data_IF_574809462830
#
_entry.id   IF_574809462830
#
_cell.length_a   1.000
_cell.length_b   1.000
_cell.length_c   1.000
_cell.angle_alpha   90.00
_cell.angle_beta   90.00
_cell.angle_gamma   90.00
#
_symmetry.space_group_name_H-M   'P 1'
#
loop_
_entity.id
_entity.type
_entity.pdbx_description
1 polymer ?
#
# COMPACT_ATOMS: atom_id res chain seq x y z
N UNK A 1 26.77 33.40 35.77
CA UNK A 1 26.20 34.18 35.49
C UNK A 1 25.52 33.71 33.99
N UNK A 2 24.28 33.95 34.08
CA UNK A 2 23.18 33.25 33.13
C UNK A 2 23.49 34.19 31.91
N UNK A 3 24.05 33.41 30.91
CA UNK A 3 23.53 33.79 29.56
C UNK A 3 22.51 33.87 28.86
N UNK A 4 21.11 34.82 29.38
CA UNK A 4 19.82 34.90 28.81
C UNK A 4 19.84 34.57 27.41
N UNK A 5 19.48 33.12 27.23
CA UNK A 5 18.61 32.99 25.95
C UNK A 5 17.61 33.25 26.15
N UNK A 6 17.28 34.71 25.00
CA UNK A 6 16.35 35.21 24.96
C UNK A 6 15.67 34.56 24.05
N UNK A 7 14.67 33.67 24.24
CA UNK A 7 13.10 32.89 24.02
C UNK A 7 13.21 33.85 23.13
N UNK A 8 12.82 33.47 21.46
CA UNK A 8 12.36 34.77 20.82
C UNK A 8 10.63 34.59 21.25
N UNK A 9 10.41 35.56 21.64
CA UNK A 9 8.84 35.17 21.70
C UNK A 9 7.78 35.05 20.23
N UNK A 10 6.93 34.00 20.65
CA UNK A 10 6.02 33.84 19.60
C UNK A 10 5.26 34.96 19.06
N UNK A 11 5.21 35.05 17.27
CA UNK A 11 4.55 36.19 17.10
C UNK A 11 3.36 35.96 17.16
N UNK A 12 2.89 37.16 17.49
CA UNK A 12 1.06 36.91 17.09
C UNK A 12 0.49 37.34 15.75
N UNK A 13 -0.18 36.51 15.11
CA UNK A 13 -0.78 36.62 13.69
C UNK A 13 -1.70 37.80 13.54
N UNK A 14 -1.76 38.51 12.73
CA UNK A 14 -2.99 39.63 12.30
C UNK A 14 -4.24 38.98 11.91
N UNK A 15 -4.93 39.70 11.93
CA UNK A 15 -6.85 38.76 11.42
C UNK A 15 -6.54 38.00 10.32
N UNK A 16 -5.80 38.90 9.08
CA UNK A 16 -5.37 38.64 7.63
C UNK A 16 -4.51 37.47 8.10
N UNK A 17 -3.35 37.80 8.59
CA UNK A 17 -2.34 36.59 8.16
C UNK A 17 -3.07 35.12 9.40
N UNK A 18 -3.65 35.23 10.23
CA UNK A 18 -4.57 33.88 10.85
C UNK A 18 -5.46 33.33 9.86
N UNK A 19 -6.24 34.28 8.66
CA UNK A 19 -6.93 33.18 7.43
C UNK A 19 -6.28 33.18 6.95
N UNK A 20 -5.12 33.43 5.97
CA UNK A 20 -4.04 33.04 5.15
C UNK A 20 -3.41 31.43 5.93
N UNK A 21 -2.92 31.61 7.43
CA UNK A 21 -2.32 30.46 7.99
C UNK A 21 -3.53 29.65 8.21
N UNK A 22 -4.82 29.41 8.77
CA UNK A 22 -6.34 28.70 8.45
C UNK A 22 -6.16 27.64 7.08
N UNK A 23 -6.29 28.51 6.08
CA UNK A 23 -6.29 28.10 4.46
C UNK A 23 -5.80 27.16 4.42
N UNK A 24 -3.56 27.97 4.76
CA UNK A 24 -3.28 26.71 4.24
C UNK A 24 -2.94 25.59 5.44
N UNK A 25 -3.43 25.83 6.78
CA UNK A 25 -3.00 24.43 7.64
C UNK A 25 -4.36 23.53 6.63
N UNK A 26 -5.63 24.05 6.56
CA UNK A 26 -6.83 23.27 5.99
C UNK A 26 -6.17 22.42 4.32
N UNK A 27 -5.51 23.12 3.72
CA UNK A 27 -5.03 22.97 2.38
C UNK A 27 -3.76 21.48 3.16
N UNK A 28 -3.22 21.51 3.59
CA UNK A 28 -2.04 20.64 3.86
C UNK A 28 -2.66 19.29 4.65
N UNK A 29 -3.23 19.45 5.56
CA UNK A 29 -4.19 18.53 6.64
C UNK A 29 -5.34 17.64 5.58
N UNK A 30 -6.13 18.30 4.53
CA UNK A 30 -6.74 17.83 3.26
C UNK A 30 -6.30 16.86 2.80
N UNK A 31 -5.14 17.21 2.28
CA UNK A 31 -4.02 16.25 1.26
C UNK A 31 -3.41 15.36 2.08
N UNK A 32 -3.15 15.35 3.23
CA UNK A 32 -2.75 14.41 4.56
C UNK A 32 -3.90 13.17 4.83
N UNK A 33 -4.72 13.93 5.25
CA UNK A 33 -6.43 12.70 4.93
C UNK A 33 -6.37 12.09 4.27
N UNK A 34 -6.74 12.80 3.10
CA UNK A 34 -6.66 11.66 1.26
C UNK A 34 -5.36 10.19 1.79
N UNK A 35 -4.53 10.80 1.60
CA UNK A 35 -3.30 9.98 1.85
C UNK A 35 -3.29 9.03 3.14
N UNK A 36 -4.28 9.18 4.42
CA UNK A 36 -4.45 8.38 5.08
C UNK A 36 -5.63 7.55 4.99
N UNK A 37 -6.27 7.95 4.26
CA UNK A 37 -7.61 7.41 4.49
C UNK A 37 -7.29 6.07 2.61
N UNK A 38 -6.53 6.18 2.11
CA UNK A 38 -5.99 5.00 1.33
C UNK A 38 -5.03 3.88 2.16
N UNK A 39 -4.01 4.38 2.71
CA UNK A 39 -3.68 3.59 4.25
C UNK A 39 -4.82 2.82 4.55
N UNK A 40 -5.41 3.33 5.41
CA UNK A 40 -6.25 3.20 6.29
C UNK A 40 -7.33 1.53 5.12
N UNK A 41 -7.65 1.76 3.85
CA UNK A 41 -8.44 1.15 3.03
C UNK A 41 -7.53 0.19 2.66
N UNK A 42 -6.48 0.43 2.31
CA UNK A 42 -5.52 -1.19 2.09
C UNK A 42 -5.39 -1.67 3.31
N UNK A 43 -5.33 -1.29 4.60
CA UNK A 43 -4.37 -1.92 5.99
C UNK A 43 -6.24 -2.70 6.23
N UNK A 44 -7.47 -2.23 5.63
CA UNK A 44 -8.62 -2.91 5.81
C UNK A 44 -8.38 -3.83 5.20
N UNK A 45 -7.95 -3.85 4.00
CA UNK A 45 -8.03 -4.80 2.93
C UNK A 45 -6.87 -5.97 3.64
N UNK A 46 -6.02 -5.71 3.41
CA UNK A 46 -5.21 -6.76 4.40
C UNK A 46 -5.37 -7.71 5.54
N UNK A 47 -6.45 -6.73 6.19
CA UNK A 47 -6.57 -7.37 7.30
C UNK A 47 -8.21 -8.46 7.06
N UNK A 48 -8.68 -7.71 6.17
CA UNK A 48 -10.26 -8.81 5.53
C UNK A 48 -9.61 -10.01 4.73
N UNK A 49 -8.07 -9.84 3.96
CA UNK A 49 -7.86 -11.28 3.42
C UNK A 49 -7.59 -12.49 4.03
N UNK A 50 -8.14 -13.41 4.76
CA UNK A 50 -7.91 -14.53 5.20
C UNK A 50 -6.60 -15.33 4.77
N UNK A 51 -6.32 -15.62 3.40
CA UNK A 51 -5.23 -16.04 2.74
C UNK A 51 -4.77 -15.23 1.23
N UNK A 52 -3.22 -14.27 1.63
CA UNK A 52 -3.01 -13.33 0.58
C UNK A 52 -1.56 -14.08 -0.04
N UNK A 53 -1.53 -14.07 -1.59
CA UNK A 53 -1.04 -14.89 -2.27
C UNK A 53 0.12 -13.56 -2.86
N UNK A 54 1.07 -14.05 -3.00
CA UNK A 54 2.24 -13.79 -3.37
C UNK A 54 2.70 -12.53 -3.83
N UNK A 55 1.38 -12.42 -5.51
CA UNK A 55 1.59 -10.75 -6.11
C UNK A 55 0.69 -10.28 -5.24
N UNK A 56 -0.45 -10.62 -4.62
CA UNK A 56 -1.13 -9.81 -3.99
C UNK A 56 -0.81 -8.94 -2.84
N UNK A 57 0.13 -9.77 -2.24
CA UNK A 57 0.95 -9.42 -1.08
C UNK A 57 2.06 -7.78 -1.86
N UNK A 58 2.28 -8.33 -2.79
CA UNK A 58 3.62 -7.15 -3.17
C UNK A 58 2.47 -6.13 -3.69
N UNK A 59 1.48 -5.97 -4.26
CA UNK A 59 0.50 -5.13 -5.04
C UNK A 59 -0.02 -4.03 -3.83
N UNK A 60 -0.24 -4.78 -2.75
CA UNK A 60 -0.27 -4.35 -1.21
C UNK A 60 0.83 -3.48 -0.52
N UNK A 61 1.92 -3.75 -0.64
CA UNK A 61 3.17 -3.74 -0.32
C UNK A 61 3.63 -2.55 -0.93
N UNK A 62 3.90 -2.51 -2.19
CA UNK A 62 3.73 -1.38 -3.33
C UNK A 62 2.98 -0.21 -2.69
N UNK A 63 1.72 -0.40 -3.17
CA UNK A 63 0.53 0.81 -2.63
C UNK A 63 0.54 1.32 -1.37
N UNK A 64 0.93 0.41 -0.39
CA UNK A 64 1.12 1.32 0.88
C UNK A 64 2.40 2.00 0.93
N UNK A 65 3.44 1.56 0.01
CA UNK A 65 5.04 2.41 0.18
C UNK A 65 4.68 3.56 -0.23
N UNK A 66 4.10 3.52 -1.79
CA UNK A 66 3.75 4.94 -2.63
C UNK A 66 2.70 5.80 -1.42
N UNK A 67 1.71 5.22 -1.09
CA UNK A 67 0.98 6.55 -0.47
C UNK A 67 1.46 7.09 0.92
N UNK A 68 2.50 6.12 1.56
CA UNK A 68 3.28 6.42 2.82
C UNK A 68 4.21 7.41 2.00
N UNK A 69 5.15 7.42 0.71
CA UNK A 69 5.57 8.07 0.56
C UNK A 69 5.33 9.81 0.06
N UNK A 70 4.30 9.22 -0.22
CA UNK A 70 3.49 10.97 -0.79
C UNK A 70 3.08 11.45 0.72
N UNK A 71 2.06 10.61 1.62
CA UNK A 71 2.30 11.12 2.82
C UNK A 71 3.61 12.05 3.67
N UNK A 72 4.45 11.05 3.51
CA UNK A 72 5.80 11.86 4.24
C UNK A 72 6.09 12.88 3.62
N UNK A 73 6.11 13.38 2.12
CA UNK A 73 6.23 14.68 1.08
C UNK A 73 5.43 15.61 2.01
N UNK A 74 4.12 15.24 1.72
CA UNK A 74 3.26 16.08 2.18
C UNK A 74 3.51 16.82 3.57
N UNK A 75 3.87 15.56 4.49
CA UNK A 75 3.75 15.97 5.86
C UNK A 75 4.74 16.61 6.16
N UNK A 76 5.94 16.85 5.15
CA UNK A 76 7.86 17.51 5.65
C UNK A 76 7.37 19.03 4.96
N UNK A 77 6.74 19.29 4.15
CA UNK A 77 6.47 20.28 3.77
C UNK A 77 5.47 21.46 4.52
N UNK A 78 4.87 20.52 4.72
CA UNK A 78 3.75 21.11 6.12
C UNK A 78 4.90 21.56 7.62
N UNK A 79 5.33 20.47 7.73
CA UNK A 79 6.47 20.92 8.79
C UNK A 79 7.33 21.76 8.82
N UNK A 80 7.83 22.07 7.17
CA UNK A 80 8.73 23.81 7.14
C UNK A 80 8.01 24.81 7.20
N UNK A 81 6.57 25.02 6.15
CA UNK A 81 5.97 25.63 6.69
C UNK A 81 5.19 26.27 8.22
N UNK A 82 4.71 24.90 9.05
CA UNK A 82 4.62 25.70 10.47
C UNK A 82 5.77 26.10 11.19
N UNK A 83 7.42 25.84 10.63
CA UNK A 83 8.29 26.01 11.26
C UNK A 83 8.68 27.50 11.38
N UNK A 84 8.09 28.14 9.41
CA UNK A 84 8.09 29.35 9.28
C UNK A 84 7.83 30.13 9.87
N UNK A 85 6.48 30.30 10.33
CA UNK A 85 5.37 30.67 10.80
C UNK A 85 5.93 31.49 12.15
N UNK A 86 6.31 30.63 12.89
CA UNK A 86 7.15 31.09 14.26
C UNK A 86 5.94 32.11 15.11
N UNK A 87 4.43 30.94 15.58
CA UNK A 87 3.76 31.72 16.07
C UNK A 87 3.35 30.61 16.41
N UNK A 88 2.68 31.00 17.86
CA UNK A 88 1.82 30.01 18.92
C UNK A 88 0.83 28.71 18.63
N UNK A 89 0.29 29.16 17.52
CA UNK A 89 -0.83 28.36 16.75
C UNK A 89 0.18 27.34 16.03
N UNK A 90 1.29 27.84 14.71
CA UNK A 90 2.16 27.10 14.07
C UNK A 90 3.00 25.89 15.33
N UNK A 91 3.26 26.32 16.34
CA UNK A 91 4.01 25.31 17.46
C UNK A 91 3.28 24.26 17.79
N UNK A 92 1.54 24.85 18.36
CA UNK A 92 0.70 23.89 18.53
C UNK A 92 0.24 22.61 17.83
N UNK A 93 0.07 22.95 16.24
CA UNK A 93 -0.27 22.24 15.01
C UNK A 93 0.62 21.54 14.64
N UNK A 94 2.08 21.84 14.89
CA UNK A 94 3.26 21.46 14.79
C UNK A 94 3.41 19.90 15.68
N UNK A 95 3.19 20.17 16.58
CA UNK A 95 3.03 19.31 17.85
C UNK A 95 2.13 18.43 17.36
N UNK A 96 0.74 18.53 17.33
CA UNK A 96 -0.10 17.97 16.59
C UNK A 96 0.18 16.92 15.41
N UNK A 97 0.53 17.66 14.87
CA UNK A 97 0.96 16.37 13.38
C UNK A 97 2.30 16.15 13.55
N UNK A 98 3.16 16.31 14.29
CA UNK A 98 4.33 15.43 14.53
C UNK A 98 3.74 13.95 15.19
N UNK A 99 2.42 14.00 16.32
CA UNK A 99 1.99 12.72 16.97
C UNK A 99 1.42 11.94 15.98
N UNK A 100 0.44 12.69 15.22
CA UNK A 100 -0.25 11.86 14.35
C UNK A 100 0.41 11.56 13.32
N UNK A 101 1.89 11.65 12.77
CA UNK A 101 2.75 11.42 12.22
C UNK A 101 3.37 10.11 12.41
N UNK A 102 3.97 10.59 13.47
CA UNK A 102 4.89 8.85 13.96
C UNK A 102 3.45 7.95 14.57
N UNK A 103 2.28 8.32 14.60
CA UNK A 103 1.99 7.02 15.23
C UNK A 103 1.19 6.05 13.72
N UNK A 104 1.28 7.11 12.47
CA UNK A 104 1.09 6.45 11.07
C UNK A 104 2.07 5.56 10.86
N UNK A 105 3.30 6.15 11.18
CA UNK A 105 4.50 5.73 10.42
C UNK A 105 5.10 4.71 11.22
N UNK A 106 4.60 4.44 12.53
CA UNK A 106 4.64 3.18 13.63
C UNK A 106 3.54 2.02 12.77
N UNK A 107 1.89 2.41 12.89
CA UNK A 107 1.07 1.26 12.10
C UNK A 107 1.42 1.20 10.62
N UNK A 108 1.51 1.83 10.07
CA UNK A 108 2.10 1.26 8.36
C UNK A 108 3.79 0.42 8.25
N UNK A 109 4.44 1.14 8.97
CA UNK A 109 5.85 0.26 8.82
C UNK A 109 5.99 -0.90 9.81
N UNK A 110 5.85 -0.48 10.95
CA UNK A 110 5.95 -1.90 11.71
C UNK A 110 4.90 -3.09 11.86
N UNK A 111 3.84 -2.65 11.39
CA UNK A 111 2.23 -3.74 11.49
C UNK A 111 2.01 -4.23 10.28
N UNK A 112 2.54 -3.44 9.10
CA UNK A 112 1.82 -3.61 7.69
C UNK A 112 3.18 -4.36 6.89
N UNK A 113 4.12 -3.55 6.70
CA UNK A 113 5.14 -3.71 5.92
C UNK A 113 5.91 -4.84 6.44
N UNK A 114 6.58 -4.73 7.54
CA UNK A 114 7.15 -5.73 8.12
C UNK A 114 6.66 -7.15 7.85
N UNK A 115 5.17 -7.72 8.34
CA UNK A 115 4.51 -8.18 7.80
C UNK A 115 4.02 -8.59 7.00
N UNK A 116 3.95 -8.05 5.79
CA UNK A 116 4.24 -8.39 4.59
C UNK A 116 5.38 -9.28 3.66
N UNK A 117 6.82 -8.20 4.41
CA UNK A 117 8.01 -8.66 4.22
C UNK A 117 7.66 -9.64 5.12
N UNK A 118 7.98 -10.07 5.72
CA UNK A 118 7.84 -11.87 6.78
C UNK A 118 7.07 -12.44 5.73
N UNK A 119 5.85 -12.49 5.38
CA UNK A 119 5.07 -13.21 4.54
C UNK A 119 5.79 -13.72 2.98
N UNK A 120 6.18 -12.51 2.24
CA UNK A 120 6.95 -12.41 0.83
C UNK A 120 8.33 -13.66 0.92
N UNK A 121 8.98 -13.06 2.21
CA UNK A 121 9.80 -14.14 2.71
C UNK A 121 9.99 -15.85 2.53
N UNK A 122 8.36 -15.82 3.38
CA UNK A 122 8.33 -17.49 3.49
C UNK A 122 7.59 -17.98 1.90
N UNK A 123 7.37 -17.24 1.15
CA UNK A 123 6.89 -17.78 -0.11
C UNK A 123 8.40 -17.94 -0.86
N UNK A 124 9.47 -17.27 -1.03
CA UNK A 124 10.11 -17.49 -1.59
C UNK A 124 11.00 -18.30 -1.23
N UNK A 125 10.79 -18.88 0.29
CA UNK A 125 11.08 -20.09 0.73
C UNK A 125 11.11 -21.30 0.45
N UNK A 126 9.51 -21.44 0.31
CA UNK A 126 8.80 -22.51 0.02
C UNK A 126 9.29 -22.31 -1.70
N UNK A 127 9.02 -21.62 -2.59
CA UNK A 127 9.75 -22.09 -4.06
C UNK A 127 10.81 -22.57 -3.90
N UNK A 128 11.93 -22.08 -2.93
CA UNK A 128 13.50 -22.70 -3.49
C UNK A 128 13.24 -24.18 -2.51
N UNK A 129 12.71 -24.48 -1.80
CA UNK A 129 12.52 -25.84 -1.57
C UNK A 129 11.91 -26.58 -1.88
N UNK A 130 10.54 -26.58 -3.12
CA UNK A 130 10.04 -27.11 -4.29
C UNK A 130 11.26 -27.19 -5.28
N UNK A 131 11.85 -26.49 -5.54
CA UNK A 131 13.06 -26.39 -6.43
C UNK A 131 14.44 -27.39 -6.07
N UNK A 132 14.55 -27.38 -5.03
CA UNK A 132 15.61 -28.25 -4.30
C UNK A 132 14.84 -29.85 -4.49
N UNK A 133 13.65 -29.97 -3.81
CA UNK A 133 12.92 -31.19 -4.10
C UNK A 133 13.09 -31.65 -5.47
N UNK A 134 12.68 -30.52 -6.21
CA UNK A 134 12.62 -31.93 -7.87
C UNK A 134 13.80 -32.15 -8.25
N UNK A 135 15.02 -31.08 -7.71
CA UNK A 135 16.43 -31.62 -8.56
C UNK A 135 16.78 -32.55 -7.69
N UNK A 136 16.52 -33.09 -6.47
CA UNK A 136 17.13 -34.49 -5.31
C UNK A 136 16.37 -35.33 -6.31
N UNK A 137 14.53 -35.48 -7.05
CA UNK A 137 14.33 -36.55 -7.16
C UNK A 137 14.97 -36.70 -8.99
N UNK A 138 15.49 -35.81 -9.45
CA UNK A 138 16.55 -35.98 -10.83
C UNK A 138 17.49 -36.54 -10.48
N UNK A 139 18.07 -37.12 -9.16
CA UNK A 139 19.61 -37.42 -9.30
C UNK A 139 19.22 -38.78 -8.44
N UNK A 140 18.74 -39.06 -8.17
CA UNK A 140 18.23 -40.63 -7.50
C UNK A 140 17.46 -41.59 -8.81
N UNK A 141 18.24 -41.04 -10.01
CA UNK A 141 17.68 -42.45 -11.16
C UNK A 141 18.69 -43.11 -11.51
N UNK A 142 18.32 -44.37 -10.81
CA UNK A 142 19.66 -45.35 -11.82
C UNK A 142 19.77 -45.47 -12.73
N UNK A 143 20.72 -45.75 -13.82
CA UNK A 143 20.77 -46.44 -15.22
C UNK A 143 20.17 -47.21 -15.14
N UNK A 144 19.67 -47.54 -16.56
CA UNK A 144 18.44 -49.18 -16.71
C UNK A 144 17.85 -49.32 -15.65
N UNK A 145 16.42 -49.77 -16.40
CA UNK A 145 15.36 -50.51 -16.34
C UNK A 145 14.78 -50.20 -17.66
N UNK A 146 14.97 -51.24 -18.66
CA UNK A 146 14.25 -51.08 -20.00
C UNK A 146 12.75 -52.22 -19.79
N UNK A 147 11.87 -51.16 -20.24
CA UNK A 147 10.63 -51.82 -20.48
C UNK A 147 9.78 -51.88 -19.43
N UNK A 148 8.74 -51.13 -18.89
CA UNK A 148 7.85 -51.20 -17.88
C UNK A 148 6.86 -50.17 -18.23
N UNK A 149 5.24 -50.37 -17.59
CA UNK A 149 4.07 -50.22 -18.70
C UNK A 149 3.86 -48.64 -19.18
N UNK A 150 4.32 -48.53 -20.24
CA UNK A 150 3.30 -47.23 -20.94
C UNK A 150 2.30 -46.55 -20.34
N UNK A 151 1.33 -47.38 -20.21
CA UNK A 151 0.01 -47.21 -19.64
C UNK A 151 0.17 -45.79 -18.18
N UNK A 152 1.28 -46.47 -17.37
CA UNK A 152 1.07 -45.56 -16.45
C UNK A 152 1.91 -44.39 -16.36
N UNK A 153 2.50 -44.18 -17.16
CA UNK A 153 3.43 -42.69 -17.66
C UNK A 153 2.32 -41.94 -18.75
N UNK A 154 1.28 -42.60 -19.47
CA UNK A 154 0.53 -41.97 -20.17
C UNK A 154 -0.55 -40.97 -19.21
N UNK A 155 -0.85 -41.92 -17.99
CA UNK A 155 -2.11 -41.59 -17.16
C UNK A 155 -1.60 -40.40 -16.63
N UNK A 156 -0.10 -40.42 -15.97
CA UNK A 156 0.43 -39.04 -15.11
C UNK A 156 0.28 -38.14 -16.00
N UNK A 157 0.78 -38.63 -17.32
CA UNK A 157 0.83 -36.95 -18.25
C UNK A 157 -0.81 -36.66 -18.32
N UNK A 158 -1.33 -37.32 -18.78
CA UNK A 158 -2.93 -36.89 -18.53
C UNK A 158 -3.50 -36.03 -17.09
N UNK A 159 -2.79 -36.73 -16.00
CA UNK A 159 -3.48 -35.85 -15.03
C UNK A 159 -2.55 -34.83 -15.11
N UNK A 160 -1.22 -34.45 -15.39
CA UNK A 160 -0.42 -33.32 -15.56
C UNK A 160 -1.31 -32.22 -16.16
N UNK A 161 -1.78 -32.85 -17.56
CA UNK A 161 -2.25 -32.34 -18.59
C UNK A 161 -3.25 -31.40 -17.54
N UNK A 162 -4.04 -31.91 -17.32
CA UNK A 162 -5.27 -31.68 -16.89
C UNK A 162 -5.08 -30.26 -16.14
N UNK A 163 -4.32 -30.94 -14.56
CA UNK A 163 -3.97 -29.91 -13.75
C UNK A 163 -3.23 -28.78 -14.40
N UNK A 164 -2.46 -28.28 -15.88
CA UNK A 164 -2.09 -27.07 -16.22
C UNK A 164 -3.49 -26.36 -17.51
N UNK A 165 -4.29 -27.45 -17.57
CA UNK A 165 -5.39 -26.71 -18.07
C UNK A 165 -6.45 -26.40 -17.07
N UNK A 166 -6.53 -26.73 -16.11
CA UNK A 166 -7.15 -26.04 -14.95
C UNK A 166 -6.04 -24.84 -14.21
N UNK A 167 -4.99 -24.55 -14.21
CA UNK A 167 -4.22 -23.63 -14.02
C UNK A 167 -4.54 -22.65 -15.15
N UNK A 168 -4.17 -22.77 -16.01
CA UNK A 168 -4.36 -21.80 -17.35
C UNK A 168 -5.78 -20.92 -17.18
N UNK A 169 -6.69 -21.90 -17.04
CA UNK A 169 -8.72 -21.33 -16.78
C UNK A 169 -8.30 -20.77 -15.62
N UNK A 170 -7.62 -21.11 -14.51
CA UNK A 170 -7.65 -20.12 -13.31
C UNK A 170 -7.01 -18.53 -13.43
N UNK A 171 -5.84 -18.68 -13.93
CA UNK A 171 -4.90 -17.77 -14.34
C UNK A 171 -6.10 -16.54 -15.37
N UNK A 172 -6.98 -17.25 -16.56
CA UNK A 172 -7.70 -16.07 -16.99
C UNK A 172 -8.90 -15.72 -16.28
N UNK A 173 -9.87 -16.67 -15.25
CA UNK A 173 -10.37 -15.92 -14.24
C UNK A 173 -9.85 -15.06 -13.82
N UNK A 174 -9.03 -15.12 -13.47
CA UNK A 174 -8.04 -13.57 -12.30
C UNK A 174 -7.65 -12.50 -13.21
N UNK A 175 -7.24 -13.41 -14.61
CA UNK A 175 -7.03 -12.28 -15.78
C UNK A 175 -8.14 -10.89 -16.12
N UNK A 176 -9.61 -12.10 -15.57
CA UNK A 176 -10.91 -11.29 -15.87
C UNK A 176 -11.39 -10.15 -15.20
N UNK A 177 -11.19 -10.79 -13.42
CA UNK A 177 -11.51 -10.15 -12.43
C UNK A 177 -10.46 -8.71 -12.17
N UNK A 178 -9.33 -8.72 -12.56
CA UNK A 178 -8.86 -7.54 -12.69
C UNK A 178 -9.07 -6.79 -13.49
N UNK A 179 -9.49 -7.40 -14.82
CA UNK A 179 -9.97 -6.05 -15.91
C UNK A 179 -11.10 -5.43 -14.91
N UNK A 180 -12.12 -6.37 -14.64
CA UNK A 180 -13.40 -6.33 -14.21
C UNK A 180 -13.13 -4.99 -12.90
N UNK A 181 -12.18 -5.13 -11.90
CA UNK A 181 -11.81 -4.59 -11.12
C UNK A 181 -11.60 -2.83 -11.84
N UNK A 182 -10.54 -2.86 -12.72
CA UNK A 182 -10.33 -2.11 -13.17
C UNK A 182 -11.18 -0.78 -14.25
N UNK A 183 -12.41 -1.63 -14.57
CA UNK A 183 -13.51 -1.16 -15.00
C UNK A 183 -14.67 -0.75 -13.93
N UNK A 184 -14.33 -1.19 -13.04
CA UNK A 184 -14.96 -0.45 -11.70
C UNK A 184 -14.75 0.81 -11.30
N UNK A 185 -13.43 0.73 -10.87
CA UNK A 185 -12.92 1.88 -10.76
C UNK A 185 -12.67 3.21 -11.61
N UNK A 186 -12.59 2.77 -12.91
CA UNK A 186 -13.09 4.15 -13.64
C UNK A 186 -14.86 4.39 -13.68
N UNK A 187 -15.76 3.14 -13.65
CA UNK A 187 -16.94 3.99 -13.26
C UNK A 187 -16.87 4.80 -12.13
N UNK A 188 -16.05 4.33 -10.94
CA UNK A 188 -16.23 5.18 -10.01
C UNK A 188 -16.03 6.73 -10.27
N UNK A 189 -14.84 6.58 -11.09
CA UNK A 189 -14.12 7.95 -10.84
C UNK A 189 -15.20 8.51 -12.34
N UNK A 190 -16.28 8.17 -13.18
CA UNK A 190 -16.78 8.98 -13.59
C UNK A 190 -18.10 9.10 -13.04
N UNK A 191 -18.92 8.35 -12.24
CA UNK A 191 -19.75 8.81 -11.17
C UNK A 191 -19.43 9.98 -10.33
N UNK A 192 -18.12 9.72 -9.50
CA UNK A 192 -17.25 10.83 -8.81
C UNK A 192 -17.67 12.88 -9.83
N UNK A 193 -16.93 11.97 -11.08
CA UNK A 193 -16.53 13.75 -11.87
C UNK A 193 -18.54 13.93 -12.38
N UNK A 194 -19.20 13.04 -12.43
CA UNK A 194 -20.58 12.91 -12.71
C UNK A 194 -21.10 13.64 -11.23
N UNK A 195 -21.18 13.32 -10.36
CA UNK A 195 -21.59 14.31 -9.26
C UNK A 195 -20.83 15.99 -8.73
N UNK A 196 -19.96 15.91 -9.03
CA UNK A 196 -19.35 17.07 -8.84
C UNK A 196 -19.43 18.42 -9.84
N UNK A 197 -20.08 17.76 -11.17
CA UNK A 197 -20.62 18.61 -12.53
C UNK A 197 -21.97 18.65 -12.39
N UNK A 198 -22.83 17.86 -11.68
CA UNK A 198 -24.14 18.03 -11.34
C UNK A 198 -24.05 19.10 -10.37
N UNK A 199 -23.54 18.74 -9.12
CA UNK A 199 -23.35 20.04 -7.80
C UNK A 199 -22.95 21.02 -8.79
N UNK A 200 -22.03 21.70 -9.39
CA UNK A 200 -21.43 22.88 -10.08
C UNK A 200 -22.78 23.33 -11.20
N UNK A 201 -23.49 22.34 -11.69
CA UNK A 201 -24.71 22.95 -12.66
C UNK A 201 -26.13 22.88 -12.14
N UNK A 202 -26.25 22.71 -10.19
CA UNK A 202 -27.03 22.94 -9.57
C UNK A 202 -27.11 24.40 -8.61
N UNK A 203 -25.35 24.64 -8.83
CA UNK A 203 -25.16 26.38 -7.77
C UNK A 203 -24.99 27.61 -8.97
N UNK A 204 -25.25 27.19 -10.17
CA UNK A 204 -25.45 28.36 -11.40
C UNK A 204 -27.44 28.62 -11.53
#
# INVERSE_FOLDING_TARGET
>A
MDSERTLREARRLTPEGQLVFEENVRQFTSKLRIQHRYIDMILGDIHEHTQMTKPLACTYKQELMKHLKEYEEISRKYDDYLVSQRCDESSRERSSHSLISSSLQQQVVSKAIDNLEAMLQTFDMEELNKVKTEQLTQIIQPPDAFRGPQKAKVEAAKTRAKFAQEEVELMRKQTAIQADMKRLSVKHDIEEVDCELRVLNENL
#
